data_IF_455801214440
#
_entry.id   IF_455801214440
#
_cell.length_a   1.000
_cell.length_b   1.000
_cell.length_c   1.000
_cell.angle_alpha   90.00
_cell.angle_beta   90.00
_cell.angle_gamma   90.00
#
_symmetry.space_group_name_H-M   'P 1'
#
loop_
_entity.id
_entity.type
_entity.pdbx_description
1 polymer ?
#
# COMPACT_ATOMS: atom_id res chain seq x y z
N UNK A 1 19.74 -14.12 13.40
CA UNK A 1 18.11 -13.54 13.64
C UNK A 1 17.95 -12.49 12.62
N UNK A 2 16.74 -12.60 11.76
CA UNK A 2 16.84 -11.43 11.03
C UNK A 2 15.41 -10.38 11.85
N UNK A 3 15.27 -9.25 11.87
CA UNK A 3 14.82 -8.45 12.18
C UNK A 3 13.80 -7.73 11.65
N UNK A 4 12.61 -7.65 11.66
CA UNK A 4 11.57 -7.60 11.17
C UNK A 4 10.62 -6.22 12.22
N UNK A 5 10.40 -5.38 11.01
CA UNK A 5 10.10 -3.91 11.43
C UNK A 5 8.52 -3.74 10.58
N UNK A 6 7.33 -3.50 11.41
CA UNK A 6 6.49 -3.03 10.30
C UNK A 6 5.80 -1.87 10.14
N UNK A 7 5.51 -1.13 9.48
CA UNK A 7 5.29 -0.02 9.10
C UNK A 7 3.65 0.51 8.54
N UNK A 8 3.21 1.22 9.02
CA UNK A 8 2.10 1.49 8.54
C UNK A 8 2.39 3.41 8.09
N UNK A 9 1.83 3.49 6.60
CA UNK A 9 1.75 4.89 6.24
C UNK A 9 0.70 6.24 6.95
N UNK A 10 1.32 6.81 7.51
CA UNK A 10 0.28 7.33 8.43
C UNK A 10 1.00 9.03 7.74
N UNK A 11 -0.44 10.03 8.24
CA UNK A 11 0.13 11.30 7.78
C UNK A 11 0.66 11.83 8.62
N UNK A 12 0.97 11.64 9.84
CA UNK A 12 1.75 11.95 11.04
C UNK A 12 2.22 10.98 11.42
N UNK A 13 3.42 11.12 11.73
CA UNK A 13 4.01 9.91 13.02
C UNK A 13 3.85 10.60 14.51
N UNK A 14 3.81 9.60 15.23
CA UNK A 14 4.10 10.22 16.41
C UNK A 14 5.18 9.71 17.29
N UNK A 15 6.00 10.14 18.32
CA UNK A 15 6.98 10.80 18.59
C UNK A 15 7.61 8.88 18.91
N UNK A 16 6.93 8.14 19.40
CA UNK A 16 7.47 6.63 19.39
C UNK A 16 7.54 5.96 18.15
N UNK A 17 6.44 6.45 17.41
CA UNK A 17 6.68 5.94 16.02
C UNK A 17 7.98 6.15 15.07
N UNK A 18 8.27 7.55 15.20
CA UNK A 18 9.52 8.13 14.65
C UNK A 18 11.04 7.54 15.45
N UNK A 19 10.96 7.30 16.63
CA UNK A 19 11.97 6.25 16.70
C UNK A 19 11.78 4.82 16.46
N UNK A 20 11.08 4.53 16.40
CA UNK A 20 11.26 3.04 15.88
C UNK A 20 11.50 3.18 14.19
N UNK A 21 10.90 4.23 13.58
CA UNK A 21 11.87 4.09 12.05
C UNK A 21 13.05 4.57 12.26
N UNK A 22 13.64 5.62 13.04
CA UNK A 22 14.97 6.00 13.50
C UNK A 22 16.12 4.16 13.40
N UNK A 23 15.40 4.10 14.24
CA UNK A 23 15.89 2.48 14.35
C UNK A 23 16.31 1.59 13.58
N UNK A 24 14.67 1.46 13.03
CA UNK A 24 14.97 0.50 11.57
C UNK A 24 16.03 0.88 10.37
N UNK A 25 15.47 2.32 10.13
CA UNK A 25 16.36 2.65 9.09
C UNK A 25 18.18 2.77 9.70
N UNK A 26 18.35 2.66 11.00
CA UNK A 26 20.22 2.47 11.52
C UNK A 26 19.73 1.09 10.93
N UNK A 27 19.04 -0.02 11.92
CA UNK A 27 19.44 -1.42 11.32
C UNK A 27 19.33 -1.71 9.56
N UNK A 28 18.49 -1.43 8.97
CA UNK A 28 18.97 -1.55 7.36
C UNK A 28 20.21 -1.17 6.09
N UNK A 29 20.37 0.02 7.06
CA UNK A 29 21.99 0.99 6.67
C UNK A 29 23.05 -0.06 6.98
N UNK A 30 23.14 -0.44 8.56
CA UNK A 30 24.28 -0.89 9.27
C UNK A 30 24.28 -2.66 8.19
N UNK A 31 23.58 -3.42 8.20
CA UNK A 31 23.09 -4.30 7.31
C UNK A 31 23.84 -4.38 5.78
N UNK A 32 23.47 -3.55 5.29
CA UNK A 32 23.39 -3.22 3.85
C UNK A 32 25.73 -2.26 3.84
N UNK A 33 25.45 -1.72 4.98
CA UNK A 33 27.47 -1.20 4.99
C UNK A 33 28.03 -1.88 5.58
N UNK A 34 27.68 -3.38 5.74
CA UNK A 34 27.92 -4.81 6.59
C UNK A 34 28.64 -5.23 5.37
N UNK A 35 27.68 -5.62 4.07
CA UNK A 35 27.96 -6.33 3.42
C UNK A 35 27.12 -7.40 3.20
N UNK A 36 25.82 -6.73 4.18
CA UNK A 36 24.37 -7.97 3.89
C UNK A 36 23.38 -7.31 3.16
N UNK A 37 22.63 -8.40 2.99
CA UNK A 37 21.40 -7.99 2.22
C UNK A 37 20.45 -7.39 3.39
N UNK A 38 19.45 -6.25 2.80
CA UNK A 38 18.30 -5.93 3.58
C UNK A 38 17.17 -5.61 2.78
N UNK A 39 16.18 -6.05 3.18
CA UNK A 39 15.14 -6.17 2.50
C UNK A 39 13.67 -5.60 2.74
N UNK A 40 12.87 -4.63 1.57
CA UNK A 40 12.05 -3.29 1.73
C UNK A 40 11.10 -4.32 0.73
N UNK A 41 9.57 -4.12 1.51
CA UNK A 41 8.63 -4.13 1.06
C UNK A 41 7.80 -3.31 1.09
N UNK A 42 7.04 -2.54 -0.08
CA UNK A 42 6.34 -1.61 -0.09
C UNK A 42 5.11 -2.17 -0.72
N UNK A 43 4.29 -2.17 -0.43
CA UNK A 43 2.24 -2.72 -0.70
C UNK A 43 1.77 -1.33 -0.50
N UNK A 44 0.81 -1.05 -1.94
CA UNK A 44 -0.30 -0.15 -1.73
C UNK A 44 0.25 0.87 -2.91
N UNK A 45 -0.43 1.99 -3.57
CA UNK A 45 0.45 2.83 -4.16
C UNK A 45 1.52 3.43 -4.26
N UNK A 46 2.20 3.42 -5.37
CA UNK A 46 3.40 4.09 -5.38
C UNK A 46 3.11 5.32 -5.69
N UNK A 47 3.85 6.44 -4.72
CA UNK A 47 3.00 8.25 -4.56
C UNK A 47 3.48 8.53 -5.88
N UNK A 48 2.76 8.22 -7.28
CA UNK A 48 2.95 8.84 -8.30
C UNK A 48 2.74 10.46 -7.93
N UNK A 49 3.58 11.76 -7.85
CA UNK A 49 3.35 12.99 -8.08
C UNK A 49 3.60 14.01 -6.97
N UNK A 50 4.16 13.34 -5.83
CA UNK A 50 4.32 14.10 -4.67
C UNK A 50 5.81 14.08 -4.88
N UNK A 51 6.56 13.86 -5.78
CA UNK A 51 8.25 14.07 -5.91
C UNK A 51 7.86 15.89 -6.63
N UNK A 52 7.40 16.41 -6.86
CA UNK A 52 7.71 17.53 -7.50
C UNK A 52 8.23 18.80 -6.88
N UNK A 53 9.74 18.44 -6.18
CA UNK A 53 10.30 19.62 -5.48
C UNK A 53 11.21 18.78 -4.69
N UNK A 54 12.47 19.99 -3.99
CA UNK A 54 13.90 19.53 -3.66
C UNK A 54 13.42 19.12 -1.90
N UNK A 55 11.67 18.97 -1.90
CA UNK A 55 11.36 18.30 -0.51
C UNK A 55 10.53 17.47 -0.77
N UNK A 56 11.33 16.00 -1.42
CA UNK A 56 10.92 14.84 -0.83
C UNK A 56 10.24 14.51 -0.07
N UNK A 57 8.98 14.52 0.57
CA UNK A 57 8.20 14.97 2.06
C UNK A 57 9.10 13.75 2.63
N UNK A 58 9.32 14.37 4.13
CA UNK A 58 10.14 13.85 5.46
C UNK A 58 8.75 12.59 5.62
N UNK A 59 8.09 11.97 4.95
CA UNK A 59 6.96 11.23 5.50
C UNK A 59 7.20 9.88 4.71
N UNK A 60 7.82 9.73 3.24
CA UNK A 60 8.25 8.43 3.28
C UNK A 60 9.32 8.04 3.21
N UNK A 61 9.12 6.58 4.32
CA UNK A 61 10.09 5.76 4.72
C UNK A 61 11.42 5.61 3.59
N UNK A 62 10.50 4.76 2.21
CA UNK A 62 11.94 4.61 1.53
C UNK A 62 12.81 5.97 1.01
N UNK A 63 12.21 6.98 1.17
CA UNK A 63 12.55 8.31 0.80
C UNK A 63 13.75 8.61 2.16
N UNK A 64 13.30 8.80 2.94
CA UNK A 64 14.22 8.20 4.47
C UNK A 64 15.44 7.28 4.45
N UNK A 65 15.07 6.19 3.91
CA UNK A 65 16.03 5.70 4.07
C UNK A 65 17.32 5.69 2.36
N UNK A 66 16.78 6.18 1.15
CA UNK A 66 17.60 6.37 0.16
C UNK A 66 18.41 7.79 0.98
N UNK A 67 17.79 8.54 1.66
CA UNK A 67 18.86 9.99 1.79
C UNK A 67 19.43 9.81 2.66
N UNK A 68 19.05 9.22 3.96
CA UNK A 68 20.11 8.40 4.78
C UNK A 68 21.34 7.52 4.25
N UNK A 69 21.26 6.81 3.16
CA UNK A 69 22.08 6.12 2.61
C UNK A 69 23.32 6.81 1.92
N UNK A 70 22.30 7.89 1.20
CA UNK A 70 23.13 8.72 0.29
C UNK A 70 24.08 10.01 1.10
N UNK A 71 23.64 10.14 2.03
CA UNK A 71 23.84 10.68 3.02
C UNK A 71 25.17 10.52 4.12
N UNK A 72 25.11 9.25 4.54
CA UNK A 72 25.97 7.99 5.02
C UNK A 72 27.49 8.40 3.82
N UNK A 73 26.88 7.92 2.18
CA UNK A 73 28.01 7.49 1.33
C UNK A 73 28.71 8.99 1.40
N UNK A 74 28.33 9.99 1.30
CA UNK A 74 28.88 11.43 1.07
C UNK A 74 29.67 12.31 2.29
N UNK A 75 29.07 11.25 3.33
CA UNK A 75 29.94 11.40 4.06
C UNK A 75 31.28 10.71 4.97
N UNK A 76 31.34 9.79 4.03
CA UNK A 76 32.47 8.91 3.96
C UNK A 76 33.60 9.65 4.18
N UNK A 77 34.69 9.34 4.55
CA UNK A 77 35.96 9.91 3.96
C UNK A 77 36.79 9.65 2.67
N UNK A 78 37.16 10.38 2.09
CA UNK A 78 37.81 10.62 0.48
C UNK A 78 38.52 9.39 0.07
N UNK A 79 38.81 8.33 0.79
CA UNK A 79 40.01 7.06 0.76
C UNK A 79 38.43 5.78 0.62
N UNK A 80 37.26 6.13 0.51
CA UNK A 80 36.22 5.00 0.18
C UNK A 80 35.39 5.34 -0.91
N UNK A 81 35.83 4.56 -2.32
CA UNK A 81 35.28 4.55 -3.18
C UNK A 81 33.90 3.37 -2.48
N UNK A 82 33.00 4.16 -3.24
CA UNK A 82 31.66 3.72 -2.90
C UNK A 82 30.44 3.42 -4.21
N UNK A 83 30.94 2.54 -4.83
CA UNK A 83 29.66 2.41 -6.45
C UNK A 83 28.54 2.25 -6.09
N UNK A 84 27.33 2.05 -6.44
CA UNK A 84 25.78 2.10 -6.47
C UNK A 84 25.18 2.26 -7.54
N UNK A 85 24.82 0.77 -7.54
CA UNK A 85 24.27 0.16 -9.08
C UNK A 85 23.06 -0.39 -8.45
N UNK A 86 21.29 0.39 -9.53
CA UNK A 86 20.10 -0.17 -9.61
C UNK A 86 20.19 -1.05 -10.30
N UNK A 87 19.45 -2.26 -10.22
CA UNK A 87 18.71 -3.00 -11.04
C UNK A 87 17.57 -3.55 -10.62
N UNK A 88 16.49 -4.01 -11.73
CA UNK A 88 15.19 -4.65 -11.41
C UNK A 88 14.77 -5.93 -12.08
N UNK A 89 13.88 -6.77 -11.63
CA UNK A 89 13.80 -8.29 -11.91
C UNK A 89 11.87 -8.25 -12.03
N UNK A 90 11.35 -8.46 -13.06
CA UNK A 90 9.60 -8.83 -12.31
C UNK A 90 9.29 -10.63 -11.96
N UNK A 91 9.08 -10.41 -11.08
CA UNK A 91 8.44 -11.94 -10.76
C UNK A 91 7.14 -11.82 -10.43
N UNK A 92 6.90 -13.70 -10.83
CA UNK A 92 5.25 -13.99 -10.80
C UNK A 92 5.05 -14.75 -10.08
N UNK A 93 4.10 -14.68 -8.89
CA UNK A 93 3.81 -15.72 -7.80
C UNK A 93 3.44 -17.17 -7.83
N UNK A 94 3.42 -17.73 -9.32
CA UNK A 94 3.14 -18.59 -9.93
C UNK A 94 3.88 -19.83 -10.10
N UNK A 95 5.54 -19.23 -10.49
CA UNK A 95 6.38 -19.91 -11.03
C UNK A 95 7.86 -19.23 -10.77
N UNK A 96 7.91 -20.41 -9.96
CA UNK A 96 9.56 -19.67 -9.39
C UNK A 96 10.68 -19.22 -10.19
N UNK A 97 10.34 -19.81 -11.67
CA UNK A 97 11.01 -19.15 -12.51
C UNK A 97 11.54 -18.35 -12.54
N UNK A 98 12.30 -17.15 -12.97
CA UNK A 98 12.14 -15.79 -13.34
C UNK A 98 11.87 -15.74 -14.57
N UNK A 99 10.89 -15.71 -14.99
CA UNK A 99 11.10 -15.01 -16.78
C UNK A 99 11.71 -13.72 -16.82
N UNK A 100 12.93 -14.12 -16.94
CA UNK A 100 13.48 -12.78 -18.14
C UNK A 100 12.99 -12.15 -19.14
N UNK A 101 12.07 -11.14 -18.87
CA UNK A 101 11.49 -10.63 -20.14
C UNK A 101 13.07 -10.19 -20.58
N UNK A 102 13.14 -10.69 -21.95
CA UNK A 102 14.41 -10.46 -22.73
C UNK A 102 15.82 -11.29 -22.28
N UNK A 103 15.69 -12.76 -22.78
CA UNK A 103 17.02 -13.00 -23.31
C UNK A 103 17.80 -11.99 -24.49
N UNK A 104 18.34 -10.49 -23.66
CA UNK A 104 19.18 -9.60 -24.70
C UNK A 104 20.27 -9.68 -23.20
N UNK A 105 21.53 -9.48 -24.15
CA UNK A 105 22.95 -9.83 -23.05
C UNK A 105 22.76 -8.32 -22.38
N UNK A 106 22.37 -8.07 -21.49
CA UNK A 106 22.60 -6.81 -20.71
C UNK A 106 21.45 -6.05 -19.97
N UNK A 107 21.49 -6.80 -18.46
CA UNK A 107 20.72 -6.25 -17.39
C UNK A 107 21.47 -4.88 -17.28
N UNK A 108 21.81 -4.07 -17.57
CA UNK A 108 22.17 -2.92 -17.61
C UNK A 108 21.81 -2.40 -15.95
N UNK A 109 22.79 -2.56 -15.01
CA UNK A 109 23.07 -2.29 -13.95
C UNK A 109 23.50 -0.65 -14.06
N UNK A 110 22.17 0.24 -13.43
CA UNK A 110 22.82 1.77 -13.75
C UNK A 110 23.31 2.01 -12.54
N UNK A 111 24.52 2.72 -12.74
CA UNK A 111 25.16 3.65 -12.23
C UNK A 111 24.23 4.64 -11.24
N UNK A 112 23.79 4.82 -10.07
CA UNK A 112 23.21 5.99 -9.58
C UNK A 112 24.26 6.78 -8.54
N UNK A 113 24.10 8.13 -8.59
CA UNK A 113 24.61 9.06 -7.79
C UNK A 113 23.60 9.59 -6.93
N UNK A 114 22.13 10.02 -7.32
CA UNK A 114 21.87 10.97 -6.27
C UNK A 114 20.14 10.08 -5.72
N UNK A 115 19.74 10.06 -4.93
CA UNK A 115 18.12 9.33 -3.90
C UNK A 115 17.76 9.57 -5.14
N UNK A 116 17.67 10.69 -5.99
CA UNK A 116 16.65 11.14 -6.88
C UNK A 116 16.31 10.24 -8.05
N UNK A 117 17.85 9.84 -8.46
CA UNK A 117 18.11 9.19 -9.75
C UNK A 117 17.66 8.03 -9.67
N UNK A 118 17.59 6.96 -8.30
CA UNK A 118 16.86 5.97 -7.74
C UNK A 118 15.33 5.94 -8.04
N UNK A 119 14.74 7.24 -7.17
CA UNK A 119 13.34 7.33 -7.59
C UNK A 119 12.58 7.10 -9.11
N UNK A 120 13.61 8.52 -10.14
CA UNK A 120 13.31 8.42 -11.09
C UNK A 120 13.10 6.91 -11.91
N UNK A 121 14.29 6.24 -11.79
CA UNK A 121 13.90 5.09 -12.38
C UNK A 121 13.26 4.00 -12.23
N UNK A 122 12.96 4.03 -10.55
CA UNK A 122 11.74 2.87 -10.14
C UNK A 122 10.78 3.68 -10.84
N UNK A 123 10.14 5.00 -10.66
CA UNK A 123 8.91 5.28 -11.04
C UNK A 123 8.49 5.36 -12.99
N UNK A 124 9.58 5.39 -13.70
CA UNK A 124 9.61 4.92 -14.77
C UNK A 124 9.43 3.52 -15.56
N UNK A 125 9.86 2.66 -14.18
CA UNK A 125 9.31 1.09 -14.92
C UNK A 125 8.23 0.62 -14.20
N UNK A 126 7.65 1.21 -13.19
CA UNK A 126 6.43 1.35 -12.35
C UNK A 126 5.48 1.77 -13.49
N UNK A 127 5.55 2.73 -13.92
CA UNK A 127 4.56 3.72 -15.14
C UNK A 127 4.72 2.78 -16.05
N UNK A 128 5.72 2.72 -16.76
CA UNK A 128 5.72 1.42 -18.03
C UNK A 128 4.80 0.15 -17.65
N UNK A 129 5.17 -0.16 -16.51
CA UNK A 129 4.36 -1.81 -16.19
C UNK A 129 2.75 -1.27 -15.71
N UNK A 130 2.45 -0.71 -15.22
CA UNK A 130 1.02 -0.29 -14.97
C UNK A 130 0.19 0.12 -15.95
N UNK A 131 0.36 0.20 -17.44
CA UNK A 131 0.43 0.68 -18.89
C UNK A 131 -0.28 -0.72 -19.04
N UNK A 132 0.66 -2.22 -19.04
CA UNK A 132 0.22 -3.40 -19.44
C UNK A 132 -0.80 -3.85 -18.19
N UNK A 133 -1.80 -4.34 -18.32
CA UNK A 133 -2.76 -4.46 -17.34
C UNK A 133 -2.23 -5.62 -16.59
N UNK A 134 -1.84 -5.24 -14.98
CA UNK A 134 -0.98 -5.50 -14.32
C UNK A 134 -2.12 -6.92 -13.58
N UNK A 135 -1.51 -8.48 -14.19
CA UNK A 135 -2.06 -9.78 -13.71
C UNK A 135 -1.75 -9.80 -12.20
N UNK A 136 -2.73 -9.96 -11.17
CA UNK A 136 -2.80 -10.15 -10.04
C UNK A 136 -1.54 -10.85 -9.30
N UNK A 137 -0.53 -11.37 -9.88
CA UNK A 137 0.48 -12.31 -9.30
C UNK A 137 2.16 -11.96 -9.65
N UNK A 138 1.90 -10.49 -10.25
CA UNK A 138 3.62 -10.19 -10.28
C UNK A 138 3.84 -9.04 -9.52
N UNK A 139 5.37 -9.03 -9.54
CA UNK A 139 5.64 -8.20 -8.28
C UNK A 139 6.97 -7.81 -8.88
N UNK A 140 7.05 -6.24 -8.51
CA UNK A 140 8.73 -5.78 -9.50
C UNK A 140 9.64 -5.71 -8.08
N UNK A 141 10.91 -6.37 -8.21
CA UNK A 141 11.86 -6.64 -7.46
C UNK A 141 12.55 -5.39 -8.13
N UNK A 142 13.08 -4.52 -7.27
CA UNK A 142 14.63 -3.38 -7.33
C UNK A 142 15.58 -3.84 -6.21
N UNK A 143 17.05 -4.08 -7.12
CA UNK A 143 17.78 -4.18 -6.30
C UNK A 143 18.88 -3.67 -6.40
N UNK A 144 19.44 -2.71 -5.02
CA UNK A 144 20.21 -1.54 -5.00
C UNK A 144 21.64 -2.46 -4.88
N UNK A 145 22.77 -2.44 -5.51
CA UNK A 145 24.13 -3.27 -5.12
C UNK A 145 24.75 -2.14 -4.63
N UNK A 146 25.46 -2.13 -3.03
CA UNK A 146 26.55 -1.05 -3.33
C UNK A 146 27.61 -2.09 -2.98
N UNK A 147 28.51 -1.23 -3.59
CA UNK A 147 30.00 -1.92 -3.62
C UNK A 147 31.00 -0.88 -3.21
N UNK A 148 31.60 -1.10 -2.25
CA UNK A 148 32.75 -0.65 -1.05
C UNK A 148 34.07 -1.42 -1.55
N UNK A 149 34.81 -0.25 -1.94
CA UNK A 149 36.45 -0.68 -2.15
C UNK A 149 37.33 -1.63 -1.44
N UNK A 150 37.01 -1.47 0.20
CA UNK A 150 37.98 -2.32 1.31
C UNK A 150 36.78 -3.51 1.69
N UNK A 151 35.90 -3.31 1.45
CA UNK A 151 35.16 -4.96 1.67
C UNK A 151 34.40 -5.55 0.69
N UNK A 152 35.02 -7.20 0.53
CA UNK A 152 34.98 -8.16 -0.29
C UNK A 152 33.46 -8.22 -0.88
N UNK A 153 32.36 -8.42 0.14
CA UNK A 153 31.30 -8.35 -0.57
C UNK A 153 30.33 -6.95 -0.28
N UNK A 154 29.36 -6.62 -1.90
CA UNK A 154 28.71 -6.12 -2.06
C UNK A 154 27.11 -6.36 -0.79
N UNK A 155 26.81 -4.87 -0.03
CA UNK A 155 25.59 -4.95 0.37
C UNK A 155 24.66 -4.78 -0.55
N UNK A 156 23.32 -5.38 -0.18
CA UNK A 156 22.10 -5.09 -1.07
C UNK A 156 20.93 -4.88 -0.24
N UNK A 157 20.77 -3.89 -1.14
CA UNK A 157 19.01 -3.38 -0.67
C UNK A 157 18.24 -3.90 -1.94
N UNK A 158 17.11 -4.69 -1.34
CA UNK A 158 16.36 -5.25 -2.30
C UNK A 158 14.72 -4.52 -1.91
N UNK A 159 14.37 -3.87 -2.85
CA UNK A 159 13.10 -3.06 -2.79
C UNK A 159 12.13 -3.95 -3.34
N UNK A 160 10.99 -4.18 -2.80
CA UNK A 160 10.06 -5.02 -3.44
C UNK A 160 9.08 -4.33 -3.55
N UNK A 161 8.27 -3.79 -4.37
CA UNK A 161 6.61 -3.48 -4.58
C UNK A 161 6.02 -4.31 -4.92
N UNK A 162 4.68 -4.25 -4.56
CA UNK A 162 3.92 -4.87 -4.37
C UNK A 162 2.31 -4.06 -5.04
N UNK A 163 2.00 -3.82 -5.88
CA UNK A 163 0.93 -2.75 -6.37
C UNK A 163 -0.33 -3.29 -5.39
N UNK A 164 -1.19 -2.22 -5.17
CA UNK A 164 -2.25 -2.40 -4.27
C UNK A 164 -3.64 -3.27 -4.87
N UNK A 165 -3.72 -4.14 -4.47
CA UNK A 165 -4.56 -5.28 -5.34
C UNK A 165 -5.97 -4.82 -5.18
N UNK A 166 -6.81 -4.29 -5.66
CA UNK A 166 -8.30 -4.07 -5.15
C UNK A 166 -8.82 -5.14 -5.61
N UNK A 167 -8.79 -6.07 -6.19
CA UNK A 167 -9.52 -7.82 -5.98
C UNK A 167 -9.52 -8.36 -5.12
N UNK A 168 -10.59 -8.66 -4.33
CA UNK A 168 -10.53 -9.53 -3.38
C UNK A 168 -10.31 -10.94 -3.64
N UNK A 169 -10.29 -11.77 -4.73
CA UNK A 169 -9.42 -12.88 -5.67
C UNK A 169 -8.52 -12.93 -5.79
N UNK A 170 -7.55 -11.86 -4.99
CA UNK A 170 -5.89 -12.50 -5.14
C UNK A 170 -5.83 -13.11 -3.66
N UNK A 171 -6.96 -12.93 -2.49
CA UNK A 171 -6.72 -13.12 -1.37
C UNK A 171 -6.60 -15.17 -0.92
N UNK A 172 -7.50 -15.21 -2.06
CA UNK A 172 -8.46 -16.65 -2.13
C UNK A 172 -7.09 -17.75 -2.55
N UNK A 173 -5.78 -17.07 -3.63
CA UNK A 173 -4.92 -17.89 -3.82
C UNK A 173 -3.92 -18.39 -2.46
N UNK A 174 -3.54 -19.67 -2.18
CA UNK A 174 -2.87 -20.01 -1.23
C UNK A 174 -1.13 -19.41 -1.60
N UNK A 175 -0.90 -18.75 -1.61
CA UNK A 175 1.02 -18.03 -1.82
C UNK A 175 1.32 -17.78 -0.68
N UNK A 176 2.50 -17.65 -0.82
CA UNK A 176 3.43 -17.24 0.49
C UNK A 176 2.56 -15.69 0.36
N UNK A 177 2.49 -14.76 -0.80
CA UNK A 177 2.37 -13.23 -1.14
C UNK A 177 0.36 -13.10 -0.45
N UNK A 178 -0.31 -13.84 -0.73
CA UNK A 178 -1.00 -14.12 0.01
C UNK A 178 -1.52 -14.19 1.82
N UNK A 179 -0.71 -14.79 2.19
CA UNK A 179 -0.68 -14.97 3.54
C UNK A 179 0.27 -13.98 4.26
N UNK A 180 1.17 -12.91 3.28
CA UNK A 180 1.84 -12.18 3.85
C UNK A 180 0.32 -10.28 3.98
N UNK A 181 -0.14 -10.96 2.78
CA UNK A 181 -1.30 -9.88 2.69
C UNK A 181 -2.07 -10.09 3.83
N UNK A 182 -2.63 -11.15 3.97
CA UNK A 182 -3.72 -11.37 5.05
C UNK A 182 -2.75 -10.66 6.39
N UNK A 183 -1.82 -11.14 6.57
CA UNK A 183 -1.35 -10.27 8.09
C UNK A 183 -0.87 -9.24 7.63
N UNK A 184 -1.12 -8.64 6.58
CA UNK A 184 -1.25 -6.78 6.71
C UNK A 184 -3.12 -6.81 7.12
N UNK A 185 -3.46 -7.33 6.49
CA UNK A 185 -5.08 -7.34 6.74
C UNK A 185 -5.66 -7.51 7.88
N UNK A 186 -5.21 -8.07 8.42
CA UNK A 186 -4.96 -8.63 10.30
C UNK A 186 -4.91 -7.32 10.91
N UNK A 187 -3.45 -7.18 10.93
CA UNK A 187 -2.74 -5.92 11.65
C UNK A 187 -3.17 -4.57 11.47
N UNK A 188 -4.10 -4.58 10.25
CA UNK A 188 -5.58 -3.45 9.91
C UNK A 188 -5.98 -2.71 11.02
N UNK A 189 -6.64 -3.89 11.61
CA UNK A 189 -8.03 -3.35 12.83
C UNK A 189 -6.76 -3.45 13.90
N UNK A 190 -5.41 -3.35 14.02
CA UNK A 190 -4.45 -3.25 15.12
C UNK A 190 -4.48 -1.38 15.66
N UNK A 191 -4.59 -1.44 16.66
CA UNK A 191 -4.03 0.43 16.87
C UNK A 191 -2.56 0.48 16.89
N UNK A 192 -1.86 -0.38 17.25
CA UNK A 192 -0.22 -0.08 16.81
C UNK A 192 0.12 -0.52 15.39
N UNK A 193 0.86 1.16 14.87
CA UNK A 193 0.75 0.88 13.59
C UNK A 193 2.45 0.67 13.30
N UNK A 194 3.39 1.00 14.12
CA UNK A 194 4.65 0.71 13.71
C UNK A 194 5.08 -0.32 14.84
N UNK A 195 5.46 -1.55 14.62
CA UNK A 195 5.50 -3.07 15.18
C UNK A 195 7.05 -3.51 15.58
N UNK A 196 7.64 -3.87 16.07
CA UNK A 196 9.20 -4.82 15.71
C UNK A 196 7.91 -6.57 15.94
N UNK A 197 8.37 -6.87 14.75
CA UNK A 197 8.09 -8.18 14.38
C UNK A 197 8.42 -9.61 15.17
N UNK A 198 8.29 -10.57 16.29
CA UNK A 198 8.95 -11.63 16.27
C UNK A 198 8.47 -12.58 16.33
N UNK A 199 7.35 -13.06 15.79
CA UNK A 199 6.61 -14.04 15.61
C UNK A 199 7.74 -15.13 14.58
N UNK A 200 7.62 -16.18 14.68
CA UNK A 200 8.14 -17.50 13.98
C UNK A 200 7.42 -17.87 12.46
N UNK A 201 6.75 -17.96 12.84
CA UNK A 201 5.82 -18.36 11.68
C UNK A 201 5.70 -17.31 10.44
N UNK A 202 5.55 -15.91 10.62
CA UNK A 202 5.84 -15.21 10.01
C UNK A 202 7.12 -14.77 9.12
N UNK A 203 8.12 -14.90 10.04
CA UNK A 203 9.70 -15.10 9.76
C UNK A 203 9.80 -16.62 8.63
N UNK A 204 8.90 -17.60 9.00
CA UNK A 204 9.13 -18.78 7.70
C UNK A 204 8.26 -18.24 6.79
N UNK A 205 7.23 -17.54 6.81
CA UNK A 205 6.67 -17.51 5.50
C UNK A 205 7.47 -16.41 4.84
N UNK A 206 8.24 -15.35 5.05
CA UNK A 206 9.17 -14.46 4.52
C UNK A 206 10.08 -15.20 4.10
N UNK A 207 10.76 -16.06 4.41
CA UNK A 207 11.57 -16.94 4.49
C UNK A 207 11.93 -17.86 3.12
N UNK A 208 10.31 -17.91 2.90
CA UNK A 208 9.67 -18.42 1.77
C UNK A 208 9.45 -17.97 0.72
N UNK A 209 9.62 -16.71 0.79
CA UNK A 209 9.02 -15.29 -0.17
C UNK A 209 10.09 -14.89 -0.71
N UNK A 210 11.42 -15.28 0.03
CA UNK A 210 12.99 -14.53 -0.11
C UNK A 210 13.97 -15.56 -0.25
N UNK A 211 13.69 -16.82 -0.44
CA UNK A 211 14.95 -17.83 -0.11
C UNK A 211 15.89 -17.92 1.03
N UNK A 212 17.24 -18.54 0.97
CA UNK A 212 18.09 -18.56 1.70
C UNK A 212 18.98 -16.87 2.65
N UNK A 213 18.36 -16.13 2.03
CA UNK A 213 19.14 -14.80 1.98
C UNK A 213 19.21 -13.97 3.31
N UNK A 214 17.20 -14.72 3.94
CA UNK A 214 16.89 -13.76 4.43
C UNK A 214 16.96 -14.56 6.46
N UNK A 215 18.57 -14.89 6.19
CA UNK A 215 18.24 -15.81 7.83
C UNK A 215 18.91 -14.17 8.63
N UNK A 216 19.21 -13.39 8.49
CA UNK A 216 20.36 -12.44 8.58
C UNK A 216 20.30 -11.00 8.84
N UNK A 217 19.02 -10.98 7.29
CA UNK A 217 18.60 -9.52 7.13
C UNK A 217 17.53 -8.77 7.79
N UNK A 218 17.83 -7.73 7.87
CA UNK A 218 16.74 -6.48 8.24
C UNK A 218 15.69 -6.67 7.11
N UNK A 219 13.97 -6.69 7.66
CA UNK A 219 13.20 -6.77 6.30
C UNK A 219 12.19 -5.76 7.41
N UNK A 220 11.95 -4.99 6.18
CA UNK A 220 10.97 -3.97 6.40
C UNK A 220 9.57 -4.04 5.64
N UNK A 221 8.55 -3.57 6.30
CA UNK A 221 7.07 -3.85 5.54
C UNK A 221 6.38 -2.61 5.45
N UNK A 222 6.65 -1.61 4.77
CA UNK A 222 6.00 -0.41 4.39
C UNK A 222 5.17 -0.66 4.26
N UNK A 223 3.17 -0.56 4.59
CA UNK A 223 2.20 -0.70 3.81
C UNK A 223 1.15 0.39 3.63
N UNK A 224 0.44 1.08 2.60
CA UNK A 224 -0.24 1.97 2.52
C UNK A 224 -1.34 1.16 2.75
N UNK A 225 -2.21 2.25 3.76
CA UNK A 225 -3.56 1.90 4.17
C UNK A 225 -4.46 1.05 3.10
N UNK A 226 -4.66 -0.66 2.95
CA UNK A 226 -5.49 -0.96 2.00
C UNK A 226 -6.75 -0.25 1.61
N UNK A 227 -7.31 0.02 0.60
CA UNK A 227 -8.72 0.45 0.53
C UNK A 227 -9.48 -0.78 0.64
N UNK A 228 -9.17 -1.82 1.51
CA UNK A 228 -9.92 -2.87 1.34
C UNK A 228 -11.32 -2.60 2.19
N UNK A 229 -12.30 -2.00 1.18
CA UNK A 229 -13.77 -2.31 1.53
C UNK A 229 -14.04 -3.54 1.81
N UNK A 230 -13.32 -4.10 2.70
CA UNK A 230 -14.03 -5.53 3.35
C UNK A 230 -15.46 -5.47 4.01
N UNK A 231 -15.06 -4.07 4.10
CA UNK A 231 -16.64 -3.91 4.97
C UNK A 231 -17.95 -2.98 4.73
N UNK A 232 -17.41 -2.07 3.74
CA UNK A 232 -18.52 -1.22 2.89
C UNK A 232 -18.82 -2.27 1.41
N UNK A 233 -19.72 -2.84 1.92
CA UNK A 233 -19.84 -3.97 0.17
C UNK A 233 -20.82 -3.08 -0.23
N UNK A 234 -20.80 -2.42 -1.44
CA UNK A 234 -21.96 -2.09 -2.19
C UNK A 234 -22.51 -3.73 -3.11
N UNK A 235 -23.69 -3.65 -2.74
CA UNK A 235 -23.94 -5.41 -3.51
C UNK A 235 -24.10 -5.59 -4.51
N UNK A 236 -24.02 -4.94 -5.63
CA UNK A 236 -23.54 -5.10 -7.17
C UNK A 236 -22.61 -6.17 -7.42
N UNK A 237 -21.56 -6.26 -6.63
CA UNK A 237 -20.37 -7.30 -7.22
C UNK A 237 -19.92 -8.67 -6.65
N UNK A 238 -20.85 -9.17 -5.83
CA UNK A 238 -20.86 -9.92 -5.00
C UNK A 238 -20.98 -11.57 -5.44
N UNK A 239 -21.59 -11.84 -6.30
CA UNK A 239 -22.18 -13.21 -6.68
C UNK A 239 -20.95 -14.11 -7.72
N UNK A 240 -19.87 -13.49 -7.85
CA UNK A 240 -18.39 -14.19 -7.86
C UNK A 240 -17.68 -14.82 -7.06
N UNK A 241 -17.51 -13.89 -5.69
CA UNK A 241 -17.08 -13.62 -4.36
C UNK A 241 -17.79 -14.75 -3.48
N UNK A 242 -19.24 -14.62 -3.41
CA UNK A 242 -19.95 -15.13 -3.37
C UNK A 242 -19.67 -16.62 -3.57
N UNK A 243 -19.52 -17.02 -5.01
CA UNK A 243 -19.62 -18.47 -5.45
C UNK A 243 -17.98 -19.12 -4.85
N UNK A 244 -17.12 -18.34 -4.80
CA UNK A 244 -15.74 -18.39 -4.37
C UNK A 244 -15.31 -18.80 -2.84
N UNK A 245 -16.17 -17.69 -1.92
CA UNK A 245 -16.20 -18.59 -0.46
C UNK A 245 -17.17 -19.64 -0.42
N UNK A 246 -18.25 -19.88 -0.90
CA UNK A 246 -19.07 -21.01 -0.92
C UNK A 246 -18.64 -22.15 -1.56
N UNK A 247 -17.66 -22.44 -2.52
CA UNK A 247 -17.32 -23.52 -3.19
C UNK A 247 -16.09 -23.92 -2.05
N UNK A 248 -14.99 -22.63 -1.65
CA UNK A 248 -14.18 -23.44 -0.88
C UNK A 248 -14.82 -23.44 0.70
N UNK A 249 -16.16 -23.30 1.13
CA UNK A 249 -16.50 -23.71 2.64
C UNK A 249 -16.99 -24.81 1.85
N UNK A 250 -17.50 -25.14 0.94
CA UNK A 250 -17.95 -26.64 0.74
C UNK A 250 -16.87 -27.86 0.02
N UNK A 251 -15.65 -27.33 -0.06
CA UNK A 251 -14.45 -27.82 0.03
C UNK A 251 -13.62 -28.46 1.13
N UNK A 252 -13.91 -27.24 2.27
CA UNK A 252 -13.79 -27.84 3.53
C UNK A 252 -14.32 -29.00 4.42
N UNK A 253 -15.38 -28.91 3.42
CA UNK A 253 -16.54 -29.65 4.40
C UNK A 253 -16.58 -30.62 3.55
N UNK A 254 -16.08 -30.82 2.52
CA UNK A 254 -15.98 -32.33 2.18
C UNK A 254 -14.75 -32.81 2.42
N UNK A 255 -13.64 -32.27 2.74
CA UNK A 255 -12.11 -32.78 3.26
C UNK A 255 -12.63 -33.27 4.47
N UNK A 256 -13.54 -32.34 5.13
CA UNK A 256 -14.29 -32.55 6.93
C UNK A 256 -14.29 -33.90 6.98
N UNK A 257 -15.57 -34.50 5.97
CA UNK A 257 -16.57 -35.30 5.46
C UNK A 257 -15.70 -36.53 5.23
N UNK A 258 -15.07 -36.53 4.61
CA UNK A 258 -13.94 -37.62 3.83
C UNK A 258 -12.78 -37.90 5.36
N UNK A 259 -12.77 -37.14 6.12
CA UNK A 259 -11.63 -37.66 7.48
C UNK A 259 -12.82 -38.22 8.63
N UNK A 260 -14.06 -37.50 8.53
CA UNK A 260 -14.99 -38.13 9.70
C UNK A 260 -15.85 -39.55 9.21
N UNK A 261 -15.67 -39.51 7.78
CA UNK A 261 -15.93 -41.21 7.29
C UNK A 261 -14.87 -42.02 7.37
N UNK A 262 -13.53 -41.75 7.62
CA UNK A 262 -12.36 -42.61 7.41
C UNK A 262 -12.28 -43.12 8.78
N UNK A 263 -13.12 -42.20 9.97
CA UNK A 263 -12.66 -42.04 11.64
C UNK A 263 -13.61 -43.11 11.92
N UNK A 264 -13.13 -44.33 12.11
CA UNK A 264 -13.57 -45.85 12.74
C UNK A 264 -13.55 -45.53 14.40
N UNK A 265 -14.80 -45.39 15.03
CA UNK A 265 -14.67 -45.60 16.52
C UNK A 265 -14.88 -47.07 16.86
N UNK A 266 -13.82 -47.32 18.01
CA UNK A 266 -14.68 -48.72 18.96
C UNK A 266 -14.82 -48.13 19.69
N UNK A 267 -16.28 -48.99 20.00
CA UNK A 267 -17.62 -49.23 21.04
C UNK A 267 -17.28 -49.75 22.04
N UNK A 268 -17.55 -49.59 23.27
CA UNK A 268 -17.23 -50.97 24.12
C UNK A 268 -17.52 -51.91 24.36
N UNK A 269 -18.57 -52.55 23.11
CA UNK A 269 -18.65 -54.21 23.03
C UNK A 269 -17.97 -54.82 21.79
N UNK A 270 -16.95 -54.15 21.34
CA UNK A 270 -15.65 -54.85 20.26
C UNK A 270 -16.49 -54.51 18.64
N UNK A 271 -17.26 -53.57 18.68
CA UNK A 271 -17.54 -53.63 17.20
C UNK A 271 -17.30 -52.36 16.50
N UNK A 272 -16.63 -52.21 15.20
CA UNK A 272 -16.64 -51.33 14.71
C UNK A 272 -17.54 -50.57 13.68
N UNK A 273 -18.11 -49.66 14.19
CA UNK A 273 -19.24 -48.04 13.95
C UNK A 273 -18.55 -47.23 13.29
N UNK A 274 -19.16 -47.20 11.91
CA UNK A 274 -18.90 -46.25 10.85
C UNK A 274 -19.67 -45.23 11.16
N UNK A 275 -19.24 -43.28 10.82
CA UNK A 275 -20.43 -42.53 11.58
C UNK A 275 -21.34 -42.31 10.61
N UNK A 276 -21.51 -43.07 9.38
CA UNK A 276 -22.68 -43.14 8.38
C UNK A 276 -23.76 -43.60 9.19
N UNK A 277 -23.77 -44.43 10.60
CA UNK A 277 -24.79 -45.70 11.07
C UNK A 277 -25.05 -44.66 11.89
N UNK A 278 -24.47 -43.96 12.83
CA UNK A 278 -24.44 -43.00 14.10
C UNK A 278 -25.85 -42.20 13.59
N UNK A 279 -25.30 -41.63 12.49
CA UNK A 279 -26.40 -40.54 11.64
C UNK A 279 -27.38 -41.02 11.63
N UNK A 280 -27.57 -42.06 10.85
CA UNK A 280 -28.75 -42.68 10.50
C UNK A 280 -30.03 -43.10 11.29
N UNK A 281 -28.74 -43.63 12.57
CA UNK A 281 -29.61 -43.91 13.92
C UNK A 281 -30.34 -42.85 14.94
N UNK A 282 -29.24 -41.59 14.73
CA UNK A 282 -30.18 -40.20 15.31
C UNK A 282 -31.08 -40.10 14.25
N UNK A 283 -31.24 -39.89 13.45
CA UNK A 283 -32.39 -39.38 12.03
C UNK A 283 -33.68 -40.39 12.60
N UNK A 284 -33.51 -41.53 12.70
CA UNK A 284 -34.53 -42.94 13.02
C UNK A 284 -34.88 -42.21 14.16
N UNK A 285 -34.37 -42.02 15.35
CA UNK A 285 -34.80 -41.94 16.94
C UNK A 285 -35.73 -40.39 17.14
N UNK A 286 -35.32 -39.49 16.19
CA UNK A 286 -35.83 -38.25 16.14
C UNK A 286 -37.51 -38.43 15.45
N UNK A 287 -37.45 -38.89 14.63
CA UNK A 287 -38.74 -39.39 14.11
C UNK A 287 -39.87 -40.19 14.33
N UNK A 288 -39.24 -41.32 15.49
CA UNK A 288 -40.03 -42.16 16.07
C UNK A 288 -40.64 -41.20 17.10
N UNK A 289 -39.81 -40.53 17.90
CA UNK A 289 -40.31 -39.66 19.12
C UNK A 289 -41.72 -38.54 18.74
N UNK A 290 -41.05 -38.22 17.22
CA UNK A 290 -42.17 -36.99 17.14
C UNK A 290 -43.56 -37.75 16.82
N UNK A 291 -43.34 -39.04 15.96
CA UNK A 291 -44.87 -40.06 15.67
C UNK A 291 -45.47 -40.30 16.86
N UNK A 292 -44.79 -40.83 18.19
CA UNK A 292 -45.24 -41.34 19.53
C UNK A 292 -45.77 -40.10 20.05
N UNK A 293 -45.20 -38.71 19.90
CA UNK A 293 -46.18 -37.28 20.84
C UNK A 293 -47.59 -36.89 19.84
N UNK A 294 -47.38 -37.42 18.65
CA UNK A 294 -48.76 -37.18 17.71
C UNK A 294 -50.24 -37.85 18.30
N UNK A 295 -49.34 -39.37 18.13
CA UNK A 295 -50.79 -40.40 18.52
C UNK A 295 -51.36 -40.73 19.89
N UNK A 296 -50.46 -39.81 21.06
CA UNK A 296 -51.14 -39.37 21.94
C UNK A 296 -51.59 -38.43 22.06
N UNK A 297 -51.16 -37.43 21.50
CA UNK A 297 -52.58 -36.18 20.75
C UNK A 297 -53.61 -36.42 20.19
N UNK A 298 -53.54 -37.25 19.42
CA UNK A 298 -55.02 -37.84 19.17
C UNK A 298 -56.02 -38.89 19.55
N UNK A 299 -55.42 -39.65 20.56
CA UNK A 299 -56.25 -40.57 20.93
C UNK A 299 -56.43 -39.92 22.36
N UNK A 300 -56.42 -38.59 22.79
CA UNK A 300 -56.68 -37.98 24.16
C UNK A 300 -58.19 -37.09 23.33
N UNK A 301 -58.77 -36.39 22.23
CA UNK A 301 -59.97 -36.13 21.48
C UNK A 301 -60.85 -37.00 21.26
N UNK A 302 -61.08 -38.10 21.20
CA UNK A 302 -62.07 -38.91 21.03
C UNK A 302 -62.32 -40.01 22.39
N UNK A 303 -63.43 -39.42 23.30
CA UNK A 303 -64.24 -40.19 24.09
C UNK A 303 -64.39 -39.98 25.80
N UNK A 304 -65.62 -38.77 25.78
CA UNK A 304 -65.88 -38.86 27.07
C UNK A 304 -67.42 -38.42 26.26
N UNK A 305 -68.35 -39.71 26.87
CA UNK A 305 -69.41 -40.33 27.22
C UNK A 305 -69.73 -41.00 27.88
N UNK A 306 -70.15 -40.56 29.15
CA UNK A 306 -70.63 -41.25 30.07
C UNK A 306 -70.47 -42.45 31.05
N UNK A 307 -70.37 -42.45 32.28
CA UNK A 307 -70.66 -42.46 33.32
C UNK A 307 -70.03 -43.00 34.31
N UNK A 308 -69.85 -41.88 35.70
CA UNK A 308 -69.92 -42.42 37.18
C UNK A 308 -68.41 -43.01 38.03
N UNK A 309 -67.83 -41.44 38.25
CA UNK A 309 -67.43 -41.80 39.68
C UNK A 309 -66.90 -40.42 40.36
N UNK A 310 -67.78 -39.75 41.16
CA UNK A 310 -67.54 -38.28 41.63
C UNK A 310 -66.46 -38.10 42.71
N UNK A 311 -65.58 -39.25 42.90
CA UNK A 311 -64.65 -39.18 43.87
C UNK A 311 -63.33 -38.61 42.45
N UNK A 312 -62.84 -38.38 41.74
CA UNK A 312 -61.97 -37.88 40.57
C UNK A 312 -62.13 -36.90 39.94
N UNK A 313 -63.72 -36.04 39.87
CA UNK A 313 -64.28 -34.66 39.59
C UNK A 313 -63.50 -33.80 40.59
N UNK A 314 -63.18 -33.89 41.46
CA UNK A 314 -63.04 -32.96 42.30
C UNK A 314 -61.47 -32.65 42.35
N UNK A 315 -60.46 -33.39 42.10
CA UNK A 315 -58.95 -33.74 41.93
C UNK A 315 -59.25 -33.17 40.48
N UNK A 316 -59.40 -33.69 39.48
CA UNK A 316 -59.44 -32.59 38.33
C UNK A 316 -59.79 -31.71 38.16
N UNK A 317 -60.72 -30.96 38.46
CA UNK A 317 -61.06 -29.95 38.72
C UNK A 317 -59.89 -28.83 39.78
N UNK A 318 -59.80 -29.06 40.49
CA UNK A 318 -58.20 -28.95 41.19
C UNK A 318 -57.32 -28.25 40.25
N UNK A 319 -57.08 -29.77 39.62
CA UNK A 319 -55.60 -29.81 38.30
C UNK A 319 -55.98 -28.58 37.50
N UNK A 320 -57.29 -28.48 37.00
CA UNK A 320 -57.39 -27.84 35.87
C UNK A 320 -57.92 -26.12 36.17
N UNK A 321 -57.83 -25.66 37.26
CA UNK A 321 -57.67 -24.96 38.55
C UNK A 321 -56.40 -24.18 38.38
N UNK A 322 -55.61 -24.99 38.90
CA UNK A 322 -54.08 -24.75 39.00
C UNK A 322 -53.44 -24.88 37.89
N UNK A 323 -53.64 -25.59 36.32
CA UNK A 323 -53.02 -25.33 34.52
C UNK A 323 -54.03 -23.97 34.57
N UNK A 324 -54.73 -23.55 34.70
CA UNK A 324 -55.77 -22.31 34.23
C UNK A 324 -54.94 -21.18 34.90
N UNK A 325 -54.62 -21.07 36.16
CA UNK A 325 -53.65 -20.43 37.10
C UNK A 325 -52.32 -20.47 36.69
N UNK A 326 -51.53 -21.11 35.92
CA UNK A 326 -50.17 -21.37 35.26
C UNK A 326 -50.09 -20.82 34.00
N UNK A 327 -51.19 -20.61 33.51
CA UNK A 327 -51.57 -19.94 32.29
C UNK A 327 -51.51 -18.98 32.39
N UNK A 328 -52.62 -18.61 33.29
CA UNK A 328 -53.24 -16.80 33.43
C UNK A 328 -51.73 -16.38 34.41
N UNK A 329 -50.74 -16.45 34.59
CA UNK A 329 -49.64 -15.96 35.31
C UNK A 329 -48.47 -16.24 34.28
N UNK A 330 -48.43 -17.01 33.25
CA UNK A 330 -47.75 -17.14 32.06
C UNK A 330 -48.20 -16.18 30.89
N UNK A 331 -49.28 -15.96 31.09
CA UNK A 331 -49.43 -14.82 30.17
C UNK A 331 -49.44 -13.15 30.67
N UNK A 332 -49.85 -13.17 32.06
CA UNK A 332 -49.50 -12.09 32.50
C UNK A 332 -47.38 -11.53 32.57
N UNK A 333 -47.00 -12.88 32.55
CA UNK A 333 -45.11 -12.29 32.31
C UNK A 333 -45.08 -12.15 30.85
N UNK A 334 -45.95 -13.07 30.28
CA UNK A 334 -45.89 -12.43 28.41
C UNK A 334 -46.10 -11.09 28.20
N UNK A 335 -47.49 -10.73 29.21
CA UNK A 335 -47.89 -9.34 28.75
C UNK A 335 -46.74 -8.19 29.64
N UNK A 336 -46.56 -8.51 30.63
CA UNK A 336 -45.21 -7.79 31.41
C UNK A 336 -43.82 -7.54 30.38
N UNK A 337 -43.22 -8.38 29.95
CA UNK A 337 -42.21 -8.56 28.86
C UNK A 337 -42.40 -7.66 27.82
N UNK A 338 -44.29 -8.05 27.28
CA UNK A 338 -44.03 -7.15 26.20
C UNK A 338 -44.43 -5.96 26.24
N UNK A 339 -44.76 -5.47 27.66
CA UNK A 339 -44.46 -3.85 27.88
C UNK A 339 -43.33 -3.24 28.05
N UNK A 340 -42.40 -3.65 28.77
CA UNK A 340 -41.23 -3.42 28.91
C UNK A 340 -40.39 -3.57 27.26
N UNK A 341 -40.50 -4.35 26.36
CA UNK A 341 -40.29 -4.45 25.09
C UNK A 341 -40.78 -2.89 24.11
N UNK A 342 -42.12 -2.92 24.23
CA UNK A 342 -42.48 -1.32 24.25
C UNK A 342 -42.20 -0.25 24.82
N UNK A 343 -41.68 -0.03 25.80
CA UNK A 343 -41.04 1.10 26.34
C UNK A 343 -39.36 0.74 25.78
N UNK A 344 -38.61 0.07 25.74
CA UNK A 344 -37.27 0.13 25.29
C UNK A 344 -37.44 0.12 23.34
N UNK A 345 -38.23 0.18 22.65
CA UNK A 345 -38.61 1.03 21.28
C UNK A 345 -38.75 2.09 21.55
N UNK A 346 -39.76 2.49 21.89
CA UNK A 346 -39.88 4.16 22.44
C UNK A 346 -38.53 4.76 22.57
N UNK A 347 -37.98 4.23 23.55
CA UNK A 347 -36.42 4.90 24.29
C UNK A 347 -35.93 5.09 23.23
N UNK A 348 -35.06 3.89 21.53
CA UNK A 348 -34.39 4.04 21.34
C UNK A 348 -35.71 5.18 19.58
N UNK A 349 -36.14 4.98 19.51
CA UNK A 349 -37.56 5.44 18.59
C UNK A 349 -36.67 7.23 19.21
N UNK A 350 -36.52 7.93 20.21
CA UNK A 350 -35.78 8.95 20.80
C UNK A 350 -34.30 8.97 20.30
N UNK A 351 -33.95 8.27 21.15
CA UNK A 351 -32.53 7.82 20.77
C UNK A 351 -32.15 8.34 19.05
N UNK A 352 -33.00 7.43 18.56
CA UNK A 352 -32.83 7.67 17.30
C UNK A 352 -33.00 8.68 16.01
N UNK A 353 -34.30 9.67 16.17
CA UNK A 353 -35.00 10.56 16.16
C UNK A 353 -33.41 12.20 16.89
N UNK A 354 -33.09 11.68 18.01
CA UNK A 354 -32.38 12.55 18.38
C UNK A 354 -30.66 12.92 17.26
N UNK A 355 -30.50 11.55 17.21
CA UNK A 355 -29.17 11.36 16.54
C UNK A 355 -28.99 11.75 14.87
N UNK A 356 -30.24 11.73 14.04
CA UNK A 356 -30.96 11.99 13.00
C UNK A 356 -30.89 13.81 12.88
N UNK A 357 -31.45 14.47 14.30
CA UNK A 357 -31.11 15.89 14.18
C UNK A 357 -30.04 16.16 14.06
N UNK A 358 -29.47 15.62 15.06
CA UNK A 358 -27.51 15.86 15.17
C UNK A 358 -26.89 15.42 13.78
N UNK A 359 -27.03 14.91 13.50
CA UNK A 359 -26.54 14.62 11.38
C UNK A 359 -26.71 15.33 10.34
N UNK A 360 -28.50 16.18 10.70
CA UNK A 360 -28.76 16.74 10.23
C UNK A 360 -28.44 18.65 10.13
N UNK A 361 -27.82 18.80 11.21
CA UNK A 361 -26.90 19.76 11.85
C UNK A 361 -25.43 19.92 11.56
N UNK A 362 -24.90 18.65 11.60
CA UNK A 362 -23.56 18.46 11.16
C UNK A 362 -23.26 18.74 9.41
N UNK A 363 -24.76 17.55 9.03
CA UNK A 363 -24.49 17.72 7.58
C UNK A 363 -24.63 19.94 7.20
N UNK A 364 -25.46 20.34 8.07
CA UNK A 364 -25.38 21.79 7.30
C UNK A 364 -23.86 22.51 7.41
N UNK A 365 -23.03 22.25 8.56
CA UNK A 365 -22.29 23.03 9.57
C UNK A 365 -20.82 22.21 7.97
N UNK A 366 -21.22 21.10 7.80
CA UNK A 366 -20.51 20.38 6.22
C UNK A 366 -20.62 21.10 5.48
N UNK A 367 -21.64 21.42 4.57
CA UNK A 367 -22.29 22.17 3.40
C UNK A 367 -21.44 23.52 3.79
N UNK A 368 -21.51 24.34 4.87
CA UNK A 368 -20.81 25.91 4.67
C UNK A 368 -19.60 25.68 5.03
N UNK A 369 -18.97 24.62 5.38
CA UNK A 369 -17.13 24.47 4.85
C UNK A 369 -17.09 24.19 3.67
N UNK A 370 -17.36 23.42 3.16
CA UNK A 370 -17.53 23.01 1.86
C UNK A 370 -17.70 24.12 0.49
N UNK A 371 -19.10 25.21 1.17
CA UNK A 371 -19.00 26.49 0.08
C UNK A 371 -17.87 27.72 0.41
N UNK A 372 -17.34 27.52 2.02
CA UNK A 372 -16.04 28.51 2.25
C UNK A 372 -14.92 27.54 1.91
N UNK A 373 -14.10 26.63 1.84
CA UNK A 373 -13.78 26.29 1.08
C UNK A 373 -13.63 26.23 -0.57
N UNK A 374 -14.75 25.78 -1.27
CA UNK A 374 -14.65 26.15 -2.53
C UNK A 374 -14.86 27.96 -3.11
N UNK A 375 -14.98 28.81 -2.34
CA UNK A 375 -14.85 29.93 -2.79
C UNK A 375 -13.11 30.20 -2.41
N UNK A 376 -12.30 29.99 -1.38
CA UNK A 376 -11.28 29.89 -1.00
C UNK A 376 -10.53 29.44 -1.97
N UNK A 377 -10.46 28.17 -2.73
CA UNK A 377 -9.83 27.70 -3.62
C UNK A 377 -10.34 28.33 -5.15
N UNK A 378 -10.82 29.17 -5.27
CA UNK A 378 -11.54 29.95 -6.56
C UNK A 378 -10.43 31.50 -6.29
N UNK A 379 -10.23 31.76 -5.38
CA UNK A 379 -9.51 32.80 -4.60
C UNK A 379 -8.04 32.57 -5.24
N UNK A 380 -7.56 31.51 -5.01
CA UNK A 380 -6.62 30.79 -4.67
C UNK A 380 -6.01 30.27 -6.61
N UNK A 381 -7.23 29.86 -7.30
CA UNK A 381 -6.85 30.08 -8.77
C UNK A 381 -6.78 31.25 -9.31
N UNK A 382 -7.43 32.15 -8.80
CA UNK A 382 -7.45 33.47 -9.79
C UNK A 382 -6.29 34.49 -8.92
N UNK A 383 -5.66 33.91 -8.02
CA UNK A 383 -3.78 34.61 -7.36
C UNK A 383 -3.10 33.52 -8.20
N UNK A 384 -3.40 32.19 -8.87
CA UNK A 384 -2.43 31.73 -9.78
C UNK A 384 -2.38 32.47 -11.04
N UNK A 385 -3.24 32.65 -11.77
CA UNK A 385 -3.74 33.46 -12.75
C UNK A 385 -2.95 34.36 -13.28
N UNK A 386 -3.13 35.53 -12.10
CA UNK A 386 -2.51 36.76 -12.05
C UNK A 386 -1.13 36.74 -11.75
N UNK A 387 -0.84 35.58 -11.25
CA UNK A 387 0.72 35.46 -10.72
C UNK A 387 1.08 34.66 -12.32
N UNK A 388 0.86 34.34 -12.92
CA UNK A 388 1.14 33.78 -13.86
C UNK A 388 1.22 34.67 -15.38
N UNK A 389 0.31 35.70 -15.05
CA UNK A 389 0.14 36.78 -16.33
C UNK A 389 1.33 37.60 -15.75
N UNK A 390 1.77 37.65 -14.04
CA UNK A 390 2.53 38.53 -13.67
C UNK A 390 3.92 38.59 -14.93
N UNK A 391 4.38 36.88 -14.26
CA UNK A 391 5.45 36.34 -14.77
C UNK A 391 5.47 36.53 -16.23
N UNK A 392 4.55 36.01 -17.18
CA UNK A 392 4.86 36.22 -18.47
C UNK A 392 5.28 37.83 -19.46
N UNK A 393 4.61 38.57 -18.46
CA UNK A 393 5.06 40.06 -18.75
C UNK A 393 6.49 40.09 -18.01
N UNK A 394 6.92 39.90 -16.94
CA UNK A 394 8.02 39.99 -16.39
C UNK A 394 9.06 39.53 -17.72
N UNK A 395 8.72 38.03 -18.17
CA UNK A 395 9.61 37.29 -18.92
C UNK A 395 9.80 37.91 -20.24
N UNK A 396 8.58 39.03 -20.92
CA UNK A 396 8.79 39.09 -22.09
C UNK A 396 9.38 40.61 -22.23
N UNK A 397 9.35 41.36 -21.22
CA UNK A 397 10.32 42.61 -20.33
C UNK A 397 11.86 41.96 -20.49
N UNK A 398 12.01 41.19 -19.96
CA UNK A 398 13.64 40.78 -19.46
C UNK A 398 14.03 40.30 -21.00
N UNK A 399 13.39 39.76 -21.89
CA UNK A 399 13.86 39.39 -23.21
C UNK A 399 13.80 40.28 -24.09
N UNK A 400 13.35 41.25 -23.97
CA UNK A 400 12.94 42.53 -24.88
C UNK A 400 14.23 43.18 -24.46
N UNK A 401 14.66 43.49 -22.83
CA UNK A 401 16.04 44.52 -22.19
C UNK A 401 17.45 43.65 -22.84
N UNK A 402 17.12 42.03 -22.60
CA UNK A 402 18.32 41.29 -23.66
C UNK A 402 18.49 41.41 -24.96
N UNK A 403 17.62 41.54 -25.63
CA UNK A 403 17.22 42.03 -27.34
C UNK A 403 18.39 43.20 -27.31
N UNK A 404 17.78 44.28 -26.58
CA UNK A 404 18.34 45.56 -26.65
C UNK A 404 19.91 45.46 -26.06
N UNK A 405 20.31 45.26 -25.22
CA UNK A 405 21.55 44.90 -24.84
C UNK A 405 22.59 43.89 -25.68
N UNK A 406 22.01 43.14 -26.32
CA UNK A 406 22.81 42.08 -27.28
C UNK A 406 22.96 43.23 -28.51
N UNK A 407 22.14 43.78 -29.30
CA UNK A 407 22.46 44.31 -30.25
C UNK A 407 23.24 45.56 -29.73
N UNK A 408 23.35 46.13 -28.35
CA UNK A 408 24.23 47.47 -28.74
C UNK A 408 25.52 46.88 -27.99
N UNK A 409 25.63 45.87 -27.31
CA UNK A 409 26.99 44.69 -27.55
C UNK A 409 27.66 44.54 -28.82
N UNK A 410 26.69 44.06 -30.26
CA UNK A 410 27.13 44.17 -31.42
C UNK A 410 27.81 44.72 -32.07
N UNK A 411 26.62 46.14 -32.20
CA UNK A 411 27.43 47.60 -32.55
C UNK A 411 28.69 48.14 -31.95
N UNK A 412 28.84 47.22 -30.78
CA UNK A 412 30.33 48.00 -30.07
C UNK A 412 31.32 47.17 -30.41
N UNK A 413 31.35 46.06 -30.35
CA UNK A 413 32.08 44.88 -31.32
C UNK A 413 32.32 45.48 -32.54
N UNK A 414 31.69 45.16 -33.50
CA UNK A 414 31.37 45.91 -35.31
C UNK A 414 32.69 47.19 -34.76
N UNK A 415 32.14 48.32 -33.94
CA UNK A 415 33.16 49.48 -33.98
C UNK A 415 34.59 49.10 -33.12
N UNK A 416 34.38 47.89 -32.52
CA UNK A 416 36.19 47.84 -32.23
C UNK A 416 36.63 47.48 -33.27
N UNK A 417 36.05 45.72 -34.37
CA UNK A 417 36.62 45.99 -35.29
C UNK A 417 37.06 46.47 -36.24
N UNK A 418 36.03 47.79 -36.62
CA UNK A 418 36.82 48.89 -37.51
C UNK A 418 37.71 50.12 -36.98
N UNK A 419 38.09 49.89 -35.76
CA UNK A 419 38.81 50.61 -35.43
C UNK A 419 40.26 49.56 -35.41
N UNK A 420 40.03 48.27 -35.29
CA UNK A 420 41.24 47.00 -35.58
C UNK A 420 41.65 47.65 -37.01
N UNK A 421 40.98 47.39 -37.71
CA UNK A 421 41.40 47.28 -39.04
C UNK A 421 41.52 48.37 -39.17
N UNK A 422 41.46 49.59 -39.24
CA UNK A 422 41.99 50.92 -39.08
C UNK A 422 43.28 50.89 -38.83
N UNK A 423 43.49 50.43 -37.22
CA UNK A 423 44.83 50.92 -36.56
C UNK A 423 45.95 49.73 -37.72
N UNK A 424 45.47 48.77 -38.21
CA UNK A 424 45.99 47.80 -38.80
C UNK A 424 46.33 48.42 -40.00
N UNK A 425 45.81 49.31 -41.16
CA UNK A 425 46.08 49.09 -42.22
C UNK A 425 46.64 50.75 -42.02
N UNK A 426 46.83 51.47 -41.14
CA UNK A 426 47.51 52.68 -40.80
C UNK A 426 49.34 51.93 -40.55
N UNK A 427 49.34 51.00 -39.46
CA UNK A 427 50.64 49.76 -39.66
C UNK A 427 51.10 49.63 -40.74
N UNK A 428 50.47 49.05 -41.71
CA UNK A 428 50.78 48.71 -42.82
C UNK A 428 50.87 49.63 -43.71
N UNK A 429 50.91 51.05 -43.94
CA UNK A 429 51.33 52.22 -44.50
C UNK A 429 52.63 52.61 -44.12
N UNK A 430 52.56 53.14 -43.21
CA UNK A 430 53.79 52.92 -41.73
C UNK A 430 55.10 52.56 -42.37
N UNK A 431 54.72 50.90 -42.40
CA UNK A 431 55.66 49.52 -43.13
C UNK A 431 56.37 50.29 -44.20
N UNK A 432 54.94 50.39 -45.18
CA UNK A 432 55.13 50.40 -46.84
C UNK A 432 56.29 51.96 -46.73
N UNK A 433 56.25 52.93 -46.01
CA UNK A 433 56.56 54.23 -45.93
C UNK A 433 58.25 53.89 -45.55
N UNK A 434 58.35 53.28 -44.05
CA UNK A 434 59.99 52.64 -43.73
C UNK A 434 60.33 52.03 -44.72
N UNK A 435 59.89 50.84 -45.51
CA UNK A 435 60.76 50.34 -46.49
C UNK A 435 61.10 51.55 -48.00
N UNK A 436 60.12 52.30 -48.06
CA UNK A 436 60.71 53.23 -49.34
C UNK A 436 61.91 54.32 -48.89
N UNK A 437 61.87 54.63 -47.53
CA UNK A 437 62.91 55.54 -46.66
C UNK A 437 64.28 54.91 -46.59
N UNK A 438 64.14 53.66 -46.92
CA UNK A 438 65.21 52.85 -47.15
C UNK A 438 65.70 52.51 -48.23
N UNK A 439 64.89 52.13 -49.55
CA UNK A 439 65.84 52.04 -50.62
C UNK A 439 65.84 53.67 -51.13
N UNK A 440 65.18 54.81 -50.97
CA UNK A 440 66.25 55.65 -50.73
C UNK A 440 67.14 56.43 -50.47
N UNK A 441 67.51 56.42 -49.09
CA UNK A 441 68.94 56.45 -48.55
C UNK A 441 69.58 55.24 -48.78
N UNK A 442 69.15 54.52 -49.80
CA UNK A 442 70.33 53.31 -50.59
C UNK A 442 70.54 54.21 -52.06
N UNK A 443 69.44 54.80 -52.86
CA UNK A 443 70.05 55.55 -53.87
C UNK A 443 70.75 56.55 -54.07
N UNK A 444 70.54 57.59 -52.68
CA UNK A 444 71.05 58.65 -52.39
C UNK A 444 72.45 58.50 -52.34
N UNK A 445 73.45 57.46 -51.25
CA UNK A 445 74.39 56.93 -51.55
C UNK A 445 74.90 56.75 -52.96
N UNK A 446 74.45 56.02 -53.27
CA UNK A 446 75.23 55.74 -54.87
C UNK A 446 75.18 56.51 -56.04
N UNK A 447 74.52 57.67 -55.41
CA UNK A 447 75.22 59.09 -56.78
C UNK A 447 75.77 60.25 -56.01
N UNK A 448 76.05 59.99 -54.71
CA UNK A 448 77.28 60.81 -54.62
C UNK A 448 78.79 59.98 -54.87
N UNK A 449 79.27 59.36 -55.53
CA UNK A 449 80.10 58.22 -56.08
C UNK A 449 80.31 58.61 -57.31
N UNK A 450 80.12 59.42 -57.86
CA UNK A 450 80.52 59.54 -59.38
C UNK A 450 81.34 60.83 -59.67
#
# INVERSE_FOLDING_TARGET
MAKVYLFRKLPKLERQQALVCEQAIASVLSDVFKGKASTIFNYGDWPVNDCKGDQCDSKDLLGRILNELFRHVYGLELKLEVSIAISHMLLNAKHEEPTNLDAQPGVKSQFVATPHDVYSYMEGIIRRKLQSLPTPHEYLRFTLSIQQNKLPKSGELKIIHLPSVESPESLLVNTPMSALLKVIAVLDNHEKSHLRYDNTKFMELLHELMGADCVESTVLINYTMPKLQLLKMEEASNSKLWRALYLRERRKSKSLNEKLSKLQFWCRRGKHLKVSDLTAKLQQNFNTKLELELEQQEAKQQQLALQESEAQLSTLQQQMSSYISGIKGGTEQAVSTLLDLQQLVTELGFQLQHSEQQLAEKNQMLNNLNALLAQSNDNVQQQRLLFKQKLSLYAEMIKRLWQQQNAAFQTREQQREQQLYELFNKLCAELHNQGTIITEASIATATNAK
#
